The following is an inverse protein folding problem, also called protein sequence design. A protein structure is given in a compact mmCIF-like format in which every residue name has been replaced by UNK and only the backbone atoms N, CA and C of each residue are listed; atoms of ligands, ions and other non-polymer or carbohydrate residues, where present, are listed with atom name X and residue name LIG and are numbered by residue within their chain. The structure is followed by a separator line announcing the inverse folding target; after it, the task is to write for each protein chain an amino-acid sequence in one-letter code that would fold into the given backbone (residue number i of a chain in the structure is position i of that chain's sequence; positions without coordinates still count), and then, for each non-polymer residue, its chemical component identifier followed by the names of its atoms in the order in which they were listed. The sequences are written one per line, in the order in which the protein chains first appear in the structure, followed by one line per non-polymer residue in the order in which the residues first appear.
data_IF_765038490990
#
_entry.id   IF_765038490990
#
_cell.length_a   1.000
_cell.length_b   1.000
_cell.length_c   1.000
_cell.angle_alpha   90.00
_cell.angle_beta   90.00
_cell.angle_gamma   90.00
#
_symmetry.space_group_name_H-M   'P 1'
#
loop_
_entity.id
_entity.type
_entity.pdbx_description
1 polymer ?
#
# COMPACT_ATOMS: atom_id res chain seq x y z
N UNK A 1 54.61 -18.93 -9.04
CA UNK A 1 53.55 -18.19 -9.05
C UNK A 1 54.09 -16.59 -8.86
N UNK A 2 53.18 -16.16 -9.88
CA UNK A 2 53.61 -14.54 -10.24
C UNK A 2 52.46 -13.73 -9.08
N UNK A 3 53.00 -12.41 -8.31
CA UNK A 3 52.09 -11.69 -7.84
C UNK A 3 50.60 -11.44 -8.34
N UNK A 4 50.39 -11.59 -9.49
CA UNK A 4 49.20 -11.89 -10.23
C UNK A 4 48.37 -12.77 -9.44
N UNK A 5 48.83 -14.21 -9.58
CA UNK A 5 47.99 -14.84 -9.09
C UNK A 5 47.79 -15.44 -8.03
N UNK A 6 48.77 -14.74 -6.83
CA UNK A 6 48.49 -14.81 -5.84
C UNK A 6 47.14 -13.85 -5.24
N UNK A 7 47.19 -12.56 -5.93
CA UNK A 7 45.99 -11.65 -6.10
C UNK A 7 44.61 -12.12 -5.99
N UNK A 8 45.12 -12.76 -7.35
CA UNK A 8 43.52 -13.49 -7.62
C UNK A 8 42.64 -14.72 -7.37
N UNK A 9 44.27 -15.07 -6.35
CA UNK A 9 43.09 -16.52 -5.13
C UNK A 9 42.56 -15.89 -4.32
N UNK A 10 43.33 -14.67 -3.92
CA UNK A 10 42.85 -14.42 -2.73
C UNK A 10 41.40 -13.54 -2.88
N UNK A 11 41.36 -12.85 -3.82
CA UNK A 11 40.39 -12.58 -4.61
C UNK A 11 39.06 -13.45 -4.75
N UNK A 12 39.38 -14.34 -5.35
CA UNK A 12 38.24 -15.82 -5.40
C UNK A 12 38.09 -16.22 -4.21
N UNK A 13 39.12 -16.45 -2.90
CA UNK A 13 38.03 -16.87 -1.75
C UNK A 13 37.60 -16.00 -1.20
N UNK A 14 38.11 -14.49 -1.11
CA UNK A 14 37.18 -13.49 -0.17
C UNK A 14 35.79 -13.84 -1.19
N UNK A 15 35.56 -13.78 -2.50
CA UNK A 15 34.15 -13.82 -3.14
C UNK A 15 33.52 -15.37 -2.65
N UNK A 16 33.89 -16.10 -2.19
CA UNK A 16 33.45 -17.21 -1.75
C UNK A 16 33.18 -17.57 -0.89
N UNK A 17 33.97 -16.54 0.63
CA UNK A 17 33.29 -16.57 1.78
C UNK A 17 32.13 -15.92 1.66
N UNK A 18 32.14 -14.49 1.02
CA UNK A 18 30.78 -13.84 0.35
C UNK A 18 29.94 -14.14 -0.15
N UNK A 19 29.69 -15.45 -0.85
CA UNK A 19 28.91 -16.07 -1.00
C UNK A 19 28.18 -17.11 -0.01
N UNK A 20 29.21 -17.66 0.79
CA UNK A 20 28.85 -19.05 1.95
C UNK A 20 28.08 -18.03 3.09
N UNK A 21 28.44 -16.58 3.16
CA UNK A 21 27.67 -15.89 4.05
C UNK A 21 26.47 -15.33 3.81
N UNK A 22 26.21 -14.96 2.52
CA UNK A 22 25.07 -14.98 1.98
C UNK A 22 23.74 -16.12 1.87
N UNK A 23 24.64 -17.31 1.89
CA UNK A 23 24.02 -18.35 1.99
C UNK A 23 23.39 -18.68 3.34
N UNK A 24 24.31 -18.80 4.45
CA UNK A 24 23.83 -18.93 6.10
C UNK A 24 22.88 -17.68 6.27
N UNK A 25 23.05 -16.43 5.73
CA UNK A 25 21.57 -15.70 5.72
C UNK A 25 20.47 -15.50 5.57
N UNK A 26 20.42 -16.04 4.18
CA UNK A 26 19.39 -16.46 3.45
C UNK A 26 18.50 -17.70 4.43
N UNK A 27 19.63 -18.70 4.84
CA UNK A 27 18.33 -19.29 5.43
C UNK A 27 18.65 -19.85 6.61
N UNK A 28 18.95 -18.38 7.38
CA UNK A 28 18.55 -17.84 8.48
C UNK A 28 17.50 -17.28 8.25
N UNK A 29 17.06 -16.52 7.61
CA UNK A 29 15.87 -15.31 7.07
C UNK A 29 14.64 -16.46 6.90
N UNK A 30 15.33 -17.95 5.82
CA UNK A 30 13.88 -18.77 5.81
C UNK A 30 13.60 -19.53 6.91
N UNK A 31 14.24 -19.65 7.65
CA UNK A 31 13.98 -19.88 9.06
C UNK A 31 13.30 -19.15 9.73
N UNK A 32 13.48 -18.42 10.05
CA UNK A 32 12.73 -17.48 10.70
C UNK A 32 11.11 -17.05 9.88
N UNK A 33 11.30 -16.88 9.23
CA UNK A 33 9.80 -17.13 8.21
C UNK A 33 9.24 -18.00 8.61
N UNK A 34 9.57 -19.29 8.38
CA UNK A 34 9.10 -20.24 8.57
C UNK A 34 8.79 -20.64 10.83
N UNK A 35 9.26 -20.58 11.63
CA UNK A 35 9.06 -20.10 12.52
C UNK A 35 7.28 -18.96 13.00
N UNK A 36 7.62 -17.68 12.48
CA UNK A 36 6.53 -16.80 11.67
C UNK A 36 5.45 -17.70 11.23
N UNK A 37 5.64 -18.45 10.64
CA UNK A 37 4.25 -18.97 9.64
C UNK A 37 3.68 -19.99 10.49
N UNK A 38 4.91 -20.96 11.38
CA UNK A 38 4.33 -22.09 12.23
C UNK A 38 3.51 -20.98 13.43
N UNK A 39 3.44 -20.11 14.12
CA UNK A 39 2.71 -19.11 14.72
C UNK A 39 1.21 -18.76 14.20
N UNK A 40 1.31 -18.44 12.80
CA UNK A 40 0.24 -18.47 12.20
C UNK A 40 -0.56 -18.87 11.67
N UNK A 41 -0.31 -20.04 11.95
CA UNK A 41 -1.55 -21.36 11.96
C UNK A 41 -2.90 -21.59 13.07
N UNK A 42 -2.99 -20.20 13.46
CA UNK A 42 -4.58 -19.97 14.33
C UNK A 42 -5.06 -18.81 13.68
N UNK A 43 -4.84 -17.86 12.90
CA UNK A 43 -5.02 -16.20 12.31
C UNK A 43 -6.58 -16.49 11.38
N UNK A 44 -7.08 -15.85 11.28
CA UNK A 44 -7.84 -15.05 10.51
C UNK A 44 -6.95 -14.19 9.35
N UNK A 45 -7.66 -14.31 8.13
CA UNK A 45 -7.17 -13.10 7.03
C UNK A 45 -8.07 -12.47 6.28
N UNK A 46 -7.63 -11.75 5.13
CA UNK A 46 -8.45 -11.37 4.81
C UNK A 46 -8.19 -10.40 3.30
N UNK A 47 -8.56 -11.08 2.37
CA UNK A 47 -7.43 -10.37 0.86
C UNK A 47 -8.27 -9.50 0.12
N UNK A 48 -7.36 -8.90 -0.57
CA UNK A 48 -8.02 -7.71 -1.62
C UNK A 48 -7.78 -8.60 -2.98
N UNK A 49 -8.23 -8.31 -3.98
CA UNK A 49 -7.90 -9.13 -5.14
C UNK A 49 -7.81 -7.70 -6.56
N UNK A 50 -6.57 -7.18 -6.87
CA UNK A 50 -6.23 -6.54 -8.11
C UNK A 50 -5.81 -6.88 -9.09
N UNK A 51 -6.59 -6.32 -10.58
CA UNK A 51 -6.35 -6.31 -12.23
C UNK A 51 -7.30 -6.50 -12.84
N UNK A 52 -6.44 -6.04 -13.95
CA UNK A 52 -7.53 -5.28 -15.30
C UNK A 52 -8.40 -6.38 -15.80
N UNK A 53 -9.71 -6.41 -15.82
CA UNK A 53 -10.58 -7.01 -16.25
C UNK A 53 -11.34 -7.76 -15.39
N UNK A 54 -11.22 -7.51 -14.36
CA UNK A 54 -12.23 -8.04 -13.02
C UNK A 54 -13.81 -7.76 -13.02
N UNK A 55 -14.71 -8.58 -13.18
CA UNK A 55 -15.83 -7.95 -13.25
C UNK A 55 -16.95 -8.12 -11.81
N UNK A 56 -16.35 -9.05 -11.15
CA UNK A 56 -17.02 -8.89 -9.58
C UNK A 56 -15.37 -9.83 -8.92
N UNK A 57 -15.11 -9.62 -7.32
CA UNK A 57 -14.64 -10.25 -6.55
C UNK A 57 -15.51 -10.74 -5.30
N UNK A 58 -16.35 -11.67 -5.47
CA UNK A 58 -17.05 -11.83 -3.94
C UNK A 58 -16.44 -13.31 -2.75
N UNK A 59 -16.07 -12.38 -1.81
CA UNK A 59 -14.92 -13.21 -0.72
C UNK A 59 -16.17 -13.32 0.34
N UNK A 60 -16.46 -14.66 0.66
CA UNK A 60 -17.57 -15.51 1.01
C UNK A 60 -16.97 -16.45 2.04
N UNK A 61 -16.37 -15.39 3.18
CA UNK A 61 -15.55 -16.18 4.44
C UNK A 61 -14.29 -16.81 3.67
N UNK A 62 -12.91 -17.28 4.71
CA UNK A 62 -11.52 -17.18 4.44
C UNK A 62 -11.05 -18.03 3.25
N UNK A 63 -10.86 -17.09 2.40
CA UNK A 63 -10.59 -17.83 1.07
C UNK A 63 -11.61 -18.51 -0.26
N UNK A 64 -12.35 -17.40 -0.68
CA UNK A 64 -12.93 -17.48 -2.22
C UNK A 64 -12.71 -16.38 -3.44
N UNK A 65 -11.70 -16.52 -4.45
CA UNK A 65 -11.90 -15.81 -5.54
C UNK A 65 -12.48 -16.40 -6.56
N UNK A 66 -13.78 -15.38 -7.04
CA UNK A 66 -14.42 -16.02 -8.28
C UNK A 66 -13.67 -14.99 -9.38
N UNK A 67 -12.89 -15.93 -10.34
CA UNK A 67 -12.78 -15.37 -11.33
C UNK A 67 -13.31 -15.36 -12.49
N UNK A 68 -14.28 -14.56 -13.30
CA UNK A 68 -15.03 -14.32 -14.54
C UNK A 68 -14.16 -14.21 -15.71
N UNK A 69 -13.62 -15.34 -16.53
CA UNK A 69 -13.05 -15.37 -17.93
C UNK A 69 -14.29 -14.71 -18.88
N UNK A 70 -13.79 -13.80 -19.24
CA UNK A 70 -13.78 -12.77 -20.75
C UNK A 70 -13.36 -12.58 -21.74
N UNK A 71 -13.71 -12.38 -23.03
CA UNK A 71 -13.05 -12.45 -24.25
C UNK A 71 -12.71 -10.65 -24.20
N UNK A 72 -12.16 -10.79 -25.27
CA UNK A 72 -11.28 -9.43 -25.28
C UNK A 72 -12.02 -8.26 -25.90
N UNK A 73 -13.41 -8.93 -25.97
CA UNK A 73 -14.64 -7.65 -26.08
C UNK A 73 -15.39 -7.69 -24.81
N UNK A 74 -14.92 -8.38 -23.71
CA UNK A 74 -15.44 -8.31 -22.51
C UNK A 74 -16.86 -8.57 -21.93
N UNK A 75 -17.02 -10.01 -23.23
CA UNK A 75 -17.87 -11.12 -23.00
C UNK A 75 -17.71 -11.83 -22.55
N UNK A 76 -18.49 -12.63 -21.67
CA UNK A 76 -18.20 -13.76 -20.63
C UNK A 76 -18.08 -14.90 -21.87
N UNK A 77 -17.11 -15.84 -21.35
CA UNK A 77 -16.95 -17.28 -22.64
C UNK A 77 -18.35 -17.78 -22.48
N UNK A 78 -18.74 -18.38 -23.28
CA UNK A 78 -19.70 -19.28 -23.44
C UNK A 78 -19.60 -20.45 -24.79
N UNK A 79 -18.95 -21.69 -24.85
CA UNK A 79 -18.93 -22.47 -25.56
C UNK A 79 -21.00 -22.89 -25.99
N UNK A 80 -20.96 -23.00 -27.35
CA UNK A 80 -22.05 -23.02 -27.78
C UNK A 80 -22.42 -24.76 -28.14
N UNK A 81 -23.70 -25.24 -27.39
CA UNK A 81 -24.50 -26.38 -28.11
C UNK A 81 -24.96 -26.36 -29.05
N UNK A 82 -24.87 -26.96 -30.28
CA UNK A 82 -25.11 -27.26 -31.57
C UNK A 82 -26.06 -26.18 -32.38
N UNK A 83 -25.01 -26.01 -33.62
CA UNK A 83 -25.55 -25.87 -35.14
C UNK A 83 -27.14 -24.60 -35.08
N UNK A 84 -26.73 -23.71 -36.00
CA UNK A 84 -26.73 -23.14 -37.48
C UNK A 84 -26.48 -21.85 -37.67
N UNK A 85 -25.56 -21.54 -38.91
CA UNK A 85 -25.87 -20.54 -39.96
C UNK A 85 -24.98 -19.49 -39.69
N UNK A 86 -23.81 -19.59 -40.47
CA UNK A 86 -22.86 -18.32 -40.88
C UNK A 86 -22.67 -17.01 -40.36
N UNK A 87 -21.68 -16.32 -40.17
CA UNK A 87 -21.14 -15.07 -40.47
C UNK A 87 -19.19 -15.25 -40.59
N UNK A 88 -19.17 -14.79 -41.49
CA UNK A 88 -17.67 -14.36 -42.15
C UNK A 88 -17.28 -13.48 -41.50
N UNK A 89 -15.95 -13.57 -40.61
CA UNK A 89 -15.01 -12.60 -40.31
C UNK A 89 -13.62 -12.56 -41.12
N UNK A 90 -13.09 -12.22 -41.69
CA UNK A 90 -12.35 -12.72 -42.62
C UNK A 90 -10.57 -12.16 -42.12
N UNK A 91 -10.03 -12.79 -41.52
CA UNK A 91 -8.57 -12.31 -40.65
C UNK A 91 -7.77 -12.65 -42.48
N UNK A 92 -7.18 -11.85 -42.37
CA UNK A 92 -5.70 -11.64 -43.72
C UNK A 92 -5.01 -12.14 -43.55
N UNK A 93 -4.44 -13.54 -43.19
CA UNK A 93 -3.35 -14.56 -43.15
C UNK A 93 -2.82 -15.27 -44.29
N UNK A 94 -1.71 -15.11 -44.55
CA UNK A 94 -1.40 -15.91 -46.10
C UNK A 94 -1.61 -17.92 -45.72
N UNK A 95 -1.92 -18.78 -46.39
CA UNK A 95 -2.33 -19.86 -46.33
C UNK A 95 -1.25 -20.77 -45.67
N UNK A 96 -1.37 -21.48 -44.66
CA UNK A 96 -0.44 -22.77 -44.43
C UNK A 96 -1.79 -23.70 -44.29
N UNK A 97 -1.77 -24.54 -45.65
CA UNK A 97 -2.80 -25.66 -45.37
C UNK A 97 -2.75 -26.59 -44.69
N UNK A 98 -2.91 -26.34 -43.15
CA UNK A 98 -3.22 -27.68 -42.44
C UNK A 98 -5.05 -27.04 -41.72
N UNK A 99 -5.84 -28.17 -41.45
CA UNK A 99 -7.01 -27.90 -40.85
C UNK A 99 -6.40 -28.04 -38.83
N UNK A 100 -6.32 -27.08 -38.58
CA UNK A 100 -6.25 -27.53 -36.72
C UNK A 100 -7.14 -27.54 -36.50
N UNK A 101 -7.29 -29.04 -35.89
CA UNK A 101 -7.86 -29.77 -35.15
C UNK A 101 -9.01 -28.94 -34.25
N UNK A 102 -10.08 -29.36 -34.03
CA UNK A 102 -10.68 -28.67 -32.61
C UNK A 102 -10.34 -29.36 -31.30
N UNK A 103 -9.97 -28.70 -30.62
CA UNK A 103 -9.45 -29.39 -29.21
C UNK A 103 -10.67 -30.48 -28.45
N UNK A 104 -9.89 -31.33 -29.11
CA UNK A 104 -11.19 -32.62 -28.31
C UNK A 104 -10.77 -32.78 -26.96
N UNK A 105 -10.24 -32.05 -25.78
CA UNK A 105 -10.22 -32.02 -24.94
C UNK A 105 -10.39 -30.54 -23.84
N UNK A 106 -11.15 -30.72 -22.57
CA UNK A 106 -11.93 -29.40 -22.02
C UNK A 106 -10.44 -28.73 -21.40
N UNK A 107 -10.79 -27.14 -21.95
CA UNK A 107 -9.04 -26.45 -21.40
C UNK A 107 -9.14 -26.73 -20.11
N UNK A 108 -7.82 -26.87 -20.03
CA UNK A 108 -7.15 -26.90 -18.46
C UNK A 108 -6.81 -25.83 -18.23
N UNK A 109 -7.54 -25.41 -17.36
CA UNK A 109 -7.29 -24.01 -16.12
C UNK A 109 -5.93 -24.93 -15.05
N UNK A 110 -4.89 -23.64 -14.91
CA UNK A 110 -3.78 -23.83 -14.09
C UNK A 110 -3.67 -22.46 -13.61
N UNK A 111 -3.67 -22.75 -11.90
CA UNK A 111 -3.09 -21.43 -11.53
C UNK A 111 -2.03 -21.42 -10.68
N UNK A 112 -1.13 -20.81 -10.72
CA UNK A 112 0.07 -20.73 -10.06
C UNK A 112 0.52 -19.55 -9.13
N UNK A 113 0.70 -19.31 -7.41
CA UNK A 113 1.31 -18.97 -7.13
C UNK A 113 2.80 -19.06 -6.88
N UNK A 114 3.84 -18.29 -8.15
CA UNK A 114 5.38 -18.93 -7.92
C UNK A 114 6.05 -18.68 -6.57
N UNK A 115 5.50 -18.18 -5.63
CA UNK A 115 5.85 -17.73 -3.86
C UNK A 115 5.92 -19.22 -2.89
N UNK A 116 5.16 -19.94 -3.52
CA UNK A 116 4.40 -21.33 -3.09
C UNK A 116 5.38 -22.55 -3.80
N UNK A 117 5.35 -24.00 -2.94
CA UNK A 117 5.92 -25.36 -3.73
C UNK A 117 4.13 -25.83 -4.17
N UNK A 118 4.18 -26.38 -5.63
CA UNK A 118 3.37 -26.50 -6.17
C UNK A 118 2.19 -27.78 -5.22
N UNK A 119 1.40 -28.09 -4.50
CA UNK A 119 0.50 -29.22 -3.74
C UNK A 119 -1.00 -28.98 -4.18
N UNK A 120 -1.51 -29.72 -5.06
CA UNK A 120 -2.92 -29.77 -5.01
C UNK A 120 -3.85 -29.21 -4.84
N UNK A 121 -4.73 -27.89 -5.43
CA UNK A 121 -5.70 -27.57 -5.47
C UNK A 121 -6.83 -28.09 -5.31
N UNK A 122 -7.89 -27.77 -4.33
CA UNK A 122 -9.18 -28.76 -4.22
C UNK A 122 -9.86 -27.41 -5.63
N UNK A 123 -10.50 -27.69 -6.61
CA UNK A 123 -11.19 -27.23 -7.55
C UNK A 123 -12.69 -28.01 -7.79
N UNK A 124 -13.76 -27.24 -8.21
CA UNK A 124 -15.11 -27.91 -8.20
C UNK A 124 -15.59 -27.30 -9.80
N UNK A 125 -15.92 -27.73 -10.69
CA UNK A 125 -16.05 -27.44 -12.13
C UNK A 125 -17.94 -27.21 -12.29
N UNK A 126 -18.48 -25.75 -12.00
CA UNK A 126 -19.39 -25.41 -12.57
C UNK A 126 -19.89 -25.32 -13.86
N UNK A 127 -21.11 -24.70 -13.90
CA UNK A 127 -21.72 -25.14 -15.49
C UNK A 127 -20.78 -24.30 -17.02
N UNK A 128 -20.94 -25.14 -17.93
CA UNK A 128 -19.53 -25.19 -18.97
C UNK A 128 -18.84 -24.04 -19.67
N UNK A 129 -19.07 -22.54 -18.68
CA UNK A 129 -18.38 -21.71 -19.44
C UNK A 129 -17.71 -20.68 -18.42
N UNK A 130 -17.76 -21.13 -16.89
CA UNK A 130 -17.63 -20.43 -15.90
C UNK A 130 -16.27 -21.61 -14.99
N UNK A 131 -15.15 -21.14 -14.37
CA UNK A 131 -13.97 -21.53 -13.57
C UNK A 131 -14.49 -21.02 -11.86
N UNK A 132 -14.06 -21.74 -10.92
CA UNK A 132 -13.84 -21.21 -9.92
C UNK A 132 -12.82 -21.53 -9.38
N UNK A 133 -12.23 -20.95 -9.09
CA UNK A 133 -10.45 -21.01 -8.45
C UNK A 133 -10.64 -20.38 -6.96
N UNK A 134 -10.23 -21.74 -5.80
CA UNK A 134 -9.85 -21.36 -4.42
C UNK A 134 -9.25 -21.33 -4.35
N UNK A 135 -8.44 -20.25 -3.61
CA UNK A 135 -7.01 -19.72 -3.21
C UNK A 135 -7.04 -19.87 -1.96
N UNK A 136 -6.51 -20.39 -0.98
CA UNK A 136 -5.62 -19.78 0.26
C UNK A 136 -4.37 -19.38 0.37
N UNK A 137 -4.17 -18.02 0.89
CA UNK A 137 -2.54 -17.92 0.82
C UNK A 137 -2.33 -17.95 1.93
N UNK A 138 -1.29 -18.66 2.38
CA UNK A 138 -0.79 -19.43 3.65
C UNK A 138 0.10 -18.06 4.44
N UNK A 139 0.22 -17.29 3.52
CA UNK A 139 0.89 -16.12 4.23
C UNK A 139 0.36 -14.43 4.00
N UNK A 140 0.95 -13.71 5.11
CA UNK A 140 0.53 -12.26 4.52
C UNK A 140 0.98 -11.77 3.95
N UNK A 141 0.40 -10.55 2.56
CA UNK A 141 1.59 -9.44 2.49
C UNK A 141 0.54 -10.12 0.52
N UNK A 142 1.41 -9.47 -0.08
CA UNK A 142 1.08 -9.55 -1.86
C UNK A 142 1.91 -10.40 -2.33
N UNK A 143 0.59 -11.14 -3.24
CA UNK A 143 0.76 -12.29 -3.71
C UNK A 143 0.52 -12.42 -5.26
N UNK A 144 1.08 -12.88 -6.11
CA UNK A 144 1.06 -12.83 -7.72
C UNK A 144 0.30 -14.28 -8.24
N UNK A 145 -1.16 -13.85 -8.50
CA UNK A 145 -1.69 -15.55 -9.04
C UNK A 145 -1.44 -15.35 -10.75
N UNK A 146 -0.69 -16.28 -10.97
CA UNK A 146 -0.77 -16.47 -12.61
C UNK A 146 -2.35 -17.60 -12.79
N UNK A 147 -2.32 -17.14 -13.72
CA UNK A 147 -3.71 -17.88 -14.19
C UNK A 147 -3.54 -17.95 -15.32
N UNK A 148 -3.24 -19.77 -16.18
CA UNK A 148 -3.20 -19.43 -17.31
C UNK A 148 -3.80 -20.61 -17.85
N UNK A 149 -4.70 -20.99 -19.59
CA UNK A 149 -5.62 -21.71 -19.97
C UNK A 149 -5.15 -22.41 -20.93
N UNK A 150 -4.58 -23.67 -20.88
CA UNK A 150 -4.18 -24.29 -22.20
C UNK A 150 -2.75 -23.57 -22.46
N UNK A 151 -1.83 -23.81 -21.07
CA UNK A 151 -0.64 -22.91 -20.93
C UNK A 151 0.03 -21.95 -21.99
N UNK A 152 -1.54 -21.01 -21.53
CA UNK A 152 -1.36 -19.60 -22.07
C UNK A 152 -1.77 -18.76 -20.83
N UNK A 153 -0.86 -17.52 -20.62
CA UNK A 153 -1.59 -16.57 -19.12
C UNK A 153 -2.72 -15.93 -20.22
N UNK A 154 -4.03 -15.89 -19.19
CA UNK A 154 -4.92 -15.02 -19.61
C UNK A 154 -4.45 -13.81 -19.70
N UNK A 155 -5.76 -12.60 -19.84
CA UNK A 155 -5.23 -11.49 -19.75
C UNK A 155 -5.93 -10.98 -18.66
N UNK A 156 -4.87 -10.10 -17.81
CA UNK A 156 -4.71 -9.76 -16.91
C UNK A 156 -4.49 -10.29 -15.24
N UNK A 157 -3.79 -11.38 -16.02
CA UNK A 157 -3.04 -12.27 -15.15
C UNK A 157 -1.20 -11.80 -15.59
N UNK A 158 -0.46 -11.82 -14.44
CA UNK A 158 -0.63 -11.90 -13.08
C UNK A 158 -1.86 -11.00 -12.31
N UNK A 159 -2.72 -11.75 -11.69
CA UNK A 159 -3.36 -10.89 -10.86
C UNK A 159 -2.37 -10.81 -9.07
N UNK A 160 -2.94 -9.79 -8.88
CA UNK A 160 -2.45 -9.44 -7.14
C UNK A 160 -3.29 -9.36 -6.15
N UNK A 161 -2.65 -10.41 -5.42
CA UNK A 161 -3.49 -11.02 -4.05
C UNK A 161 -3.21 -9.95 -2.62
N UNK A 162 -3.48 -9.23 -1.98
CA UNK A 162 -3.16 -8.92 -0.82
C UNK A 162 -3.80 -9.35 0.39
N UNK A 163 -2.90 -10.06 1.40
CA UNK A 163 -3.37 -10.34 2.58
C UNK A 163 -2.84 -9.48 3.68
N UNK A 164 -4.33 -8.84 4.12
CA UNK A 164 -4.26 -8.04 5.75
C UNK A 164 -4.36 -9.20 6.85
N UNK A 165 -3.93 -9.39 7.79
CA UNK A 165 -4.43 -10.24 9.29
C UNK A 165 -5.64 -8.91 9.54
N UNK A 166 -6.28 -10.31 10.59
CA UNK A 166 -7.38 -9.68 11.01
C UNK A 166 -6.96 -8.29 12.05
N UNK A 167 -8.06 -7.00 12.13
CA UNK A 167 -7.09 -6.18 12.70
C UNK A 167 -7.65 -6.86 14.49
N UNK A 168 -8.89 -7.42 14.50
CA UNK A 168 -8.57 -8.38 15.45
C UNK A 168 -7.91 -8.83 16.37
N UNK A 169 -6.98 -9.55 15.88
CA UNK A 169 -6.06 -10.56 15.99
C UNK A 169 -4.57 -9.98 15.54
N UNK A 170 -4.50 -8.74 15.59
CA UNK A 170 -3.16 -7.83 15.71
C UNK A 170 -2.27 -8.04 16.84
N UNK A 171 -1.73 -8.52 16.82
CA UNK A 171 -0.34 -9.63 18.39
C UNK A 171 0.70 -8.22 18.31
N UNK A 172 1.90 -8.13 19.04
CA UNK A 172 2.92 -7.51 19.19
C UNK A 172 3.17 -7.26 18.32
N UNK A 173 3.89 -5.97 18.42
CA UNK A 173 4.94 -5.56 17.03
C UNK A 173 6.29 -6.89 16.80
N UNK A 174 6.19 -7.40 15.31
CA UNK A 174 7.70 -8.36 15.07
C UNK A 174 8.49 -7.57 14.95
N UNK A 175 8.69 -6.11 14.53
CA UNK A 175 9.96 -5.15 14.90
C UNK A 175 9.61 -4.12 15.24
N UNK A 176 10.50 -3.84 15.75
CA UNK A 176 10.99 -1.89 16.01
C UNK A 176 12.02 -1.27 15.74
N UNK A 177 11.57 -0.07 15.08
CA UNK A 177 12.48 0.94 14.18
C UNK A 177 13.24 1.97 15.67
N UNK A 178 14.05 2.17 16.60
CA UNK A 178 14.50 2.72 16.96
C UNK A 178 15.65 4.71 16.38
N UNK A 179 16.01 5.10 17.45
CA UNK A 179 17.12 6.35 16.94
C UNK A 179 16.38 7.07 15.88
N UNK A 180 14.84 7.61 15.95
CA UNK A 180 14.21 8.35 14.92
C UNK A 180 14.16 9.50 16.15
N UNK A 181 14.01 10.61 15.23
CA UNK A 181 13.39 11.87 16.16
C UNK A 181 12.21 12.86 15.48
N UNK A 182 11.77 12.07 16.34
CA UNK A 182 9.69 12.53 16.32
C UNK A 182 9.88 12.40 14.30
N UNK A 183 9.31 10.72 14.55
CA UNK A 183 8.68 10.69 13.40
C UNK A 183 7.44 10.53 13.03
N UNK A 184 6.98 11.39 11.32
CA UNK A 184 5.92 11.52 11.53
C UNK A 184 5.40 10.77 10.47
N UNK A 185 5.85 10.61 9.33
CA UNK A 185 5.31 10.01 8.16
C UNK A 185 6.19 8.91 7.74
N UNK A 186 5.22 8.07 6.72
CA UNK A 186 6.43 6.91 6.20
C UNK A 186 5.59 6.44 4.78
N UNK A 187 7.04 6.13 3.54
CA UNK A 187 6.35 6.41 2.32
C UNK A 187 7.33 4.82 2.26
N UNK A 188 7.54 4.48 1.18
CA UNK A 188 7.86 3.37 0.28
C UNK A 188 8.33 3.19 -1.03
N UNK A 189 9.66 3.33 -1.57
CA UNK A 189 9.59 3.11 -2.85
C UNK A 189 9.85 2.34 -3.53
N UNK A 190 9.86 1.76 -4.45
CA UNK A 190 9.17 0.59 -5.70
C UNK A 190 10.56 -0.53 -4.91
N UNK A 191 11.90 -0.28 -4.25
CA UNK A 191 13.21 -1.26 -3.65
C UNK A 191 12.05 -1.63 -2.38
N UNK A 192 11.23 -1.03 -1.72
CA UNK A 192 10.17 -1.55 -0.47
C UNK A 192 11.36 -0.96 0.74
N UNK A 193 12.11 0.73 0.46
CA UNK A 193 12.89 0.76 1.61
C UNK A 193 12.10 1.93 1.95
N UNK A 194 12.11 1.67 3.34
CA UNK A 194 11.01 2.57 4.46
C UNK A 194 11.70 3.96 4.46
N UNK A 195 10.48 5.03 4.01
CA UNK A 195 11.35 6.45 4.23
C UNK A 195 10.47 7.03 5.09
N UNK A 196 11.55 7.62 6.55
CA UNK A 196 10.59 7.85 7.48
C UNK A 196 10.93 9.41 7.31
N UNK A 197 10.43 10.86 7.07
CA UNK A 197 10.05 11.88 7.75
C UNK A 197 10.49 12.08 9.41
N UNK A 198 11.14 13.00 9.97
CA UNK A 198 11.38 12.70 10.81
C UNK A 198 11.40 14.20 11.22
N UNK A 199 10.34 14.77 12.06
CA UNK A 199 9.64 15.75 12.26
C UNK A 199 11.09 16.45 13.32
N UNK A 200 11.49 16.05 14.37
CA UNK A 200 12.51 16.46 14.85
C UNK A 200 13.86 16.69 14.53
N UNK A 201 14.00 15.61 13.49
CA UNK A 201 14.90 15.34 13.09
C UNK A 201 15.52 16.43 11.56
N UNK A 202 14.65 17.34 11.31
CA UNK A 202 15.00 18.33 10.10
C UNK A 202 15.54 17.36 9.03
N UNK A 203 14.82 15.89 8.58
CA UNK A 203 15.11 14.93 7.96
C UNK A 203 14.23 13.91 7.31
N UNK A 204 15.00 13.24 6.33
CA UNK A 204 14.52 12.05 5.89
C UNK A 204 15.34 10.85 6.38
N UNK A 205 14.74 9.73 6.79
CA UNK A 205 15.63 8.41 7.01
C UNK A 205 14.97 7.79 6.18
N UNK A 206 16.31 6.66 5.22
CA UNK A 206 15.87 6.00 4.49
C UNK A 206 16.21 4.31 5.02
N UNK A 207 15.45 3.27 5.15
CA UNK A 207 15.78 2.16 6.02
C UNK A 207 15.27 1.15 4.66
N UNK A 208 16.48 0.28 4.62
CA UNK A 208 16.53 -1.09 3.61
C UNK A 208 15.41 -2.06 4.42
N UNK A 209 15.34 -2.64 3.85
CA UNK A 209 14.25 -3.88 3.96
C UNK A 209 14.43 -4.73 5.21
N UNK A 210 15.80 -4.54 5.66
CA UNK A 210 16.34 -5.07 7.05
C UNK A 210 16.52 -4.31 7.82
N UNK A 211 16.04 -2.67 7.99
CA UNK A 211 15.54 -1.99 8.84
C UNK A 211 17.37 -1.58 8.76
N UNK A 212 18.24 -1.77 8.36
CA UNK A 212 19.81 -0.70 8.38
C UNK A 212 19.32 0.72 6.92
N UNK A 213 19.34 1.61 8.67
CA UNK A 213 19.61 2.94 7.76
C UNK A 213 20.97 3.43 6.41
N UNK A 214 20.04 3.65 5.83
CA UNK A 214 20.44 4.07 4.37
C UNK A 214 21.22 6.02 4.73
N UNK A 215 21.72 6.44 4.04
CA UNK A 215 21.71 7.83 4.31
C UNK A 215 20.53 8.74 3.72
N UNK A 216 20.39 9.78 4.86
CA UNK A 216 19.59 10.12 5.18
C UNK A 216 19.45 11.83 4.12
N UNK A 217 18.22 11.65 3.34
CA UNK A 217 18.02 13.32 3.14
C UNK A 217 17.62 14.53 3.69
N UNK A 218 18.08 15.50 2.96
CA UNK A 218 17.80 17.04 3.57
C UNK A 218 17.97 17.54 4.91
N UNK A 219 18.49 18.71 5.17
CA UNK A 219 19.08 19.23 6.57
C UNK A 219 18.20 20.51 7.34
N UNK A 220 18.50 21.00 8.24
CA UNK A 220 17.91 22.07 8.77
C UNK A 220 18.00 23.26 7.78
N UNK A 221 16.77 24.07 7.32
CA UNK A 221 16.55 25.35 6.62
C UNK A 221 15.45 25.49 6.12
N UNK A 222 14.95 26.83 6.00
CA UNK A 222 14.14 27.29 4.94
C UNK A 222 14.98 27.29 3.59
N UNK A 223 16.01 27.02 3.03
CA UNK A 223 16.52 26.95 1.46
C UNK A 223 15.68 26.11 0.64
N UNK A 224 15.05 26.15 -0.42
CA UNK A 224 14.62 25.00 -1.62
C UNK A 224 14.88 23.58 -1.07
N UNK A 225 15.86 23.28 -1.00
CA UNK A 225 16.19 21.79 -0.72
C UNK A 225 16.45 21.44 0.53
N UNK A 226 16.34 22.11 1.78
CA UNK A 226 16.17 22.56 3.30
C UNK A 226 14.87 21.85 4.26
N UNK A 227 14.98 21.31 4.65
CA UNK A 227 13.20 21.29 5.46
C UNK A 227 13.22 21.85 7.04
N UNK A 228 12.37 22.23 7.45
CA UNK A 228 12.06 22.25 9.14
C UNK A 228 10.57 21.28 8.92
N UNK A 229 10.84 20.52 9.87
CA UNK A 229 9.70 19.55 10.41
C UNK A 229 8.89 18.97 9.22
N UNK A 230 9.79 17.86 8.89
CA UNK A 230 9.04 17.26 7.49
C UNK A 230 8.18 16.44 8.65
N UNK A 231 6.82 16.57 7.57
CA UNK A 231 5.52 15.64 8.00
C UNK A 231 5.48 14.99 7.03
N UNK A 232 3.89 15.36 6.02
CA UNK A 232 3.65 14.14 5.13
C UNK A 232 4.74 14.01 4.48
N UNK A 233 4.69 12.45 3.63
CA UNK A 233 5.61 11.47 2.58
C UNK A 233 4.56 10.59 1.69
N UNK A 234 5.16 11.10 0.47
CA UNK A 234 4.41 10.15 -0.16
C UNK A 234 5.45 10.01 -1.48
N UNK A 235 5.53 8.90 -2.40
CA UNK A 235 6.31 8.18 -2.95
C UNK A 235 5.85 8.31 -4.42
N UNK A 236 5.83 8.55 -5.77
CA UNK A 236 5.41 8.09 -7.08
C UNK A 236 6.03 7.08 -8.03
N UNK A 237 5.46 6.82 -8.81
CA UNK A 237 5.87 5.04 -9.61
C UNK A 237 7.66 5.56 -10.08
N UNK A 238 7.81 6.32 -10.15
CA UNK A 238 9.21 6.94 -10.06
C UNK A 238 10.48 7.28 -9.00
N UNK A 239 10.10 6.75 -8.09
CA UNK A 239 10.53 6.66 -6.78
C UNK A 239 10.67 8.60 -6.46
N UNK A 240 10.36 9.33 -6.74
CA UNK A 240 10.48 11.11 -6.68
C UNK A 240 9.72 10.48 -5.29
N UNK A 241 10.20 11.72 -4.43
CA UNK A 241 9.95 12.06 -3.19
C UNK A 241 8.87 12.95 -2.69
N UNK A 242 7.95 13.30 -2.26
CA UNK A 242 7.07 14.03 -2.06
C UNK A 242 6.73 14.46 -0.63
N UNK A 243 7.54 15.58 -0.11
CA UNK A 243 7.29 15.84 1.38
C UNK A 243 6.45 17.25 1.78
N UNK A 244 6.19 17.06 2.61
CA UNK A 244 5.65 18.60 3.45
C UNK A 244 6.43 19.03 4.53
N UNK A 245 6.60 20.53 4.09
CA UNK A 245 7.82 20.60 5.21
C UNK A 245 7.66 22.17 5.45
N UNK A 246 7.39 22.79 6.67
CA UNK A 246 7.23 24.71 7.16
C UNK A 246 6.98 25.39 5.99
N UNK A 247 5.32 24.70 5.64
CA UNK A 247 4.61 25.98 4.37
C UNK A 247 5.35 25.44 3.10
N UNK A 248 5.99 24.56 2.81
CA UNK A 248 6.35 23.73 1.58
C UNK A 248 6.13 22.59 1.22
N UNK A 249 5.68 22.24 -0.28
CA UNK A 249 5.21 21.31 -1.01
C UNK A 249 6.77 20.84 -1.82
N UNK A 250 7.78 19.71 -1.54
CA UNK A 250 9.04 19.76 -1.84
C UNK A 250 9.02 18.40 -2.95
N UNK A 251 9.56 18.27 -3.98
CA UNK A 251 9.51 17.22 -5.03
C UNK A 251 10.94 17.25 -5.05
N UNK A 252 11.50 15.57 -4.64
CA UNK A 252 13.31 15.37 -5.11
C UNK A 252 12.77 13.89 -5.56
N UNK A 253 14.20 13.77 -6.44
CA UNK A 253 14.73 12.33 -6.79
C UNK A 253 14.57 11.26 -5.82
N UNK A 254 14.44 10.00 -6.12
CA UNK A 254 15.11 9.40 -5.47
C UNK A 254 16.37 9.31 -4.90
N UNK A 255 17.14 9.55 -5.67
CA UNK A 255 18.88 10.10 -4.78
C UNK A 255 18.82 11.18 -3.92
N UNK A 256 17.75 12.47 -4.56
CA UNK A 256 17.83 13.10 -3.19
C UNK A 256 17.72 14.86 -3.69
N UNK A 257 18.01 14.25 -5.16
CA UNK A 257 17.90 15.71 -5.90
C UNK A 257 16.47 16.31 -5.57
N UNK A 258 16.64 17.66 -5.09
CA UNK A 258 15.73 18.48 -5.49
C UNK A 258 15.26 19.01 -6.47
N UNK A 259 14.09 18.22 -7.35
CA UNK A 259 13.32 18.78 -8.47
C UNK A 259 12.75 19.90 -8.58
N UNK A 260 11.69 20.09 -7.71
CA UNK A 260 10.99 21.08 -7.26
C UNK A 260 10.27 21.60 -5.99
N UNK A 261 9.99 23.27 -5.90
CA UNK A 261 9.81 23.60 -4.58
C UNK A 261 8.45 24.69 -4.29
N UNK A 262 7.28 24.44 -3.88
CA UNK A 262 6.53 25.03 -4.25
C UNK A 262 5.79 25.85 -2.41
N UNK A 263 5.40 26.96 -2.33
CA UNK A 263 4.79 27.09 -1.17
C UNK A 263 5.58 28.36 -0.26
N UNK A 264 4.86 29.19 0.41
CA UNK A 264 5.03 30.06 1.33
C UNK A 264 3.79 30.22 2.54
N UNK A 265 4.36 30.73 3.57
CA UNK A 265 2.96 30.76 4.38
C UNK A 265 2.14 31.65 3.72
N UNK A 266 0.85 31.37 3.71
CA UNK A 266 -0.25 32.50 3.44
C UNK A 266 -1.54 31.64 3.02
N UNK A 267 -2.76 32.09 2.42
CA UNK A 267 -3.89 31.28 1.97
C UNK A 267 -4.21 31.30 0.77
N UNK A 268 -3.38 32.00 -0.27
CA UNK A 268 -3.89 31.79 -1.50
C UNK A 268 -3.45 30.37 -1.97
N UNK A 269 -4.10 30.31 -3.16
CA UNK A 269 -3.67 28.93 -4.01
C UNK A 269 -2.19 28.85 -4.11
N UNK A 270 -1.55 27.38 -3.95
CA UNK A 270 -0.02 27.21 -3.86
C UNK A 270 0.53 27.86 -2.60
N UNK A 271 -0.45 28.53 -1.93
CA UNK A 271 0.47 28.87 -0.21
C UNK A 271 -0.19 28.16 1.05
N UNK A 272 0.91 27.96 1.89
CA UNK A 272 0.38 26.89 3.03
C UNK A 272 0.25 27.16 4.09
N UNK A 273 -0.60 27.06 4.96
CA UNK A 273 -0.32 27.32 6.60
C UNK A 273 -0.57 25.91 7.47
N UNK A 274 0.62 25.08 8.01
CA UNK A 274 1.09 24.10 8.45
C UNK A 274 0.55 22.55 7.59
N UNK A 275 1.53 22.45 6.52
CA UNK A 275 0.86 21.46 5.43
C UNK A 275 1.60 20.33 6.12
N UNK A 276 0.49 18.81 6.66
CA UNK A 276 0.72 17.71 7.17
C UNK A 276 0.51 16.73 6.08
N UNK A 277 -0.10 15.63 5.77
CA UNK A 277 -0.57 14.68 5.17
C UNK A 277 -0.03 14.97 3.23
N UNK A 278 0.23 14.07 3.12
CA UNK A 278 1.02 14.20 1.31
C UNK A 278 0.50 12.79 0.85
N UNK A 279 -0.31 12.96 0.01
CA UNK A 279 -1.28 11.76 -0.61
C UNK A 279 -1.38 11.45 -2.13
N UNK A 280 -0.43 10.70 -3.08
CA UNK A 280 -0.69 11.06 -4.19
C UNK A 280 -1.91 9.94 -4.46
N UNK A 281 -2.74 10.51 -5.79
CA UNK A 281 -4.14 9.46 -6.22
C UNK A 281 -4.42 9.75 -7.63
N UNK A 282 -4.38 9.03 -8.24
CA UNK A 282 -4.75 9.64 -9.83
C UNK A 282 -3.95 10.75 -10.53
N UNK A 283 -2.60 10.60 -10.53
CA UNK A 283 -1.65 11.59 -10.97
C UNK A 283 -1.85 12.75 -10.44
N UNK A 284 -2.07 13.14 -9.43
CA UNK A 284 -2.48 13.92 -8.36
C UNK A 284 -1.98 14.12 -7.38
N UNK A 285 -1.16 15.35 -6.63
CA UNK A 285 -0.84 15.41 -5.27
C UNK A 285 -1.63 16.18 -4.08
N UNK A 286 -2.18 15.62 -3.19
CA UNK A 286 -2.89 15.98 -1.97
C UNK A 286 -2.67 16.24 -0.69
N UNK A 287 -2.57 17.62 -0.47
CA UNK A 287 -1.57 18.68 0.16
C UNK A 287 -2.85 18.52 1.27
N UNK A 288 -2.52 18.27 2.40
CA UNK A 288 -3.35 18.64 3.85
C UNK A 288 -3.38 19.86 4.33
N UNK A 289 -3.56 20.94 4.00
CA UNK A 289 -3.10 22.53 4.25
C UNK A 289 -3.96 23.05 5.62
N UNK A 290 -3.30 22.13 6.92
CA UNK A 290 -4.33 21.60 8.16
C UNK A 290 -4.57 23.17 8.64
N UNK A 291 -3.83 24.47 9.31
CA UNK A 291 -4.00 26.18 9.36
C UNK A 291 -5.25 26.44 8.59
N UNK A 292 -5.61 26.08 7.31
CA UNK A 292 -6.03 26.87 6.08
C UNK A 292 -7.28 25.99 6.21
N UNK A 293 -7.47 24.69 6.54
CA UNK A 293 -8.44 24.07 6.50
C UNK A 293 -9.43 23.29 5.24
N UNK A 294 -8.49 23.08 4.54
CA UNK A 294 -8.96 22.70 3.02
C UNK A 294 -7.40 21.66 2.82
N UNK A 295 -7.72 21.30 1.90
CA UNK A 295 -6.83 19.97 0.97
C UNK A 295 -6.63 21.02 -0.26
N UNK A 296 -5.03 20.82 -0.82
CA UNK A 296 -4.95 21.70 -1.97
C UNK A 296 -4.63 20.38 -2.94
N UNK A 297 -4.48 20.39 -4.16
CA UNK A 297 -4.64 19.28 -5.15
C UNK A 297 -4.00 20.42 -6.50
N UNK A 298 -2.83 19.64 -6.56
CA UNK A 298 -1.48 19.50 -7.98
C UNK A 298 -1.49 18.57 -8.74
N UNK A 299 -1.17 18.68 -9.91
CA UNK A 299 -0.45 17.73 -10.43
C UNK A 299 0.67 17.59 -10.11
N UNK A 300 1.46 16.32 -10.62
CA UNK A 300 2.73 15.70 -10.66
C UNK A 300 3.60 16.78 -10.63
N UNK A 301 3.76 17.97 -11.41
CA UNK A 301 4.93 19.03 -11.86
C UNK A 301 4.84 19.81 -10.76
N UNK A 302 3.63 19.94 -10.01
CA UNK A 302 2.76 20.87 -8.54
C UNK A 302 2.13 22.24 -9.26
N UNK A 303 1.87 21.98 -10.07
CA UNK A 303 1.19 23.06 -10.45
C UNK A 303 -0.59 22.72 -9.86
N UNK A 304 -1.19 23.63 -9.41
CA UNK A 304 -2.42 24.03 -8.69
C UNK A 304 -3.25 23.72 -9.28
N UNK A 305 -4.12 22.83 -8.88
CA UNK A 305 -5.47 22.10 -10.11
C UNK A 305 -6.85 22.61 -9.40
N UNK A 306 -6.51 22.73 -7.92
CA UNK A 306 -8.39 22.96 -7.18
C UNK A 306 -8.06 23.00 -5.85
N UNK A 307 -8.84 23.31 -4.27
CA UNK A 307 -9.22 22.93 -3.25
C UNK A 307 -10.22 22.54 -3.45
N UNK A 308 -9.86 21.63 -1.95
CA UNK A 308 -11.12 20.56 -1.59
C UNK A 308 -11.37 21.39 -0.24
N UNK A 309 -13.03 21.16 0.08
CA UNK A 309 -13.14 22.00 1.38
C UNK A 309 -12.76 23.30 1.99
N UNK A 310 -13.74 23.68 3.03
CA UNK A 310 -13.82 25.01 3.32
C UNK A 310 -13.94 24.90 5.47
N UNK A 311 -13.24 26.14 5.54
CA UNK A 311 -13.45 25.82 7.07
C UNK A 311 -14.59 25.88 7.98
N UNK A 312 -15.08 24.76 8.59
CA UNK A 312 -16.02 24.31 9.55
C UNK A 312 -16.50 22.97 10.12
N UNK A 313 -17.76 22.93 10.44
CA UNK A 313 -18.24 21.75 10.36
C UNK A 313 -19.42 20.20 10.11
N UNK A 314 -19.35 21.54 9.28
CA UNK A 314 -20.44 20.51 8.59
C UNK A 314 -20.02 19.33 7.39
N UNK A 315 -20.84 19.12 6.38
CA UNK A 315 -20.50 18.27 5.46
C UNK A 315 -19.35 18.67 4.23
N UNK A 316 -18.43 18.41 3.91
CA UNK A 316 -17.05 18.98 3.43
C UNK A 316 -16.65 19.93 3.94
N UNK A 317 -16.93 20.78 4.84
CA UNK A 317 -16.20 21.36 5.89
C UNK A 317 -15.06 21.05 6.67
N UNK A 318 -13.84 21.34 6.87
CA UNK A 318 -12.85 20.64 7.78
C UNK A 318 -12.37 21.81 8.89
N UNK A 319 -11.64 20.79 10.17
CA UNK A 319 -10.86 21.63 10.82
C UNK A 319 -9.85 20.67 11.09
N UNK A 320 -8.54 21.46 10.99
CA UNK A 320 -7.77 20.65 10.87
C UNK A 320 -7.29 19.30 10.85
N UNK A 321 -7.72 19.43 8.74
CA UNK A 321 -7.65 18.27 8.10
C UNK A 321 -5.97 18.10 8.21
N UNK A 322 -5.17 16.76 8.48
CA UNK A 322 -4.26 16.02 8.74
C UNK A 322 -3.88 14.70 7.94
N UNK A 323 -4.80 14.05 7.12
CA UNK A 323 -4.47 13.30 6.08
C UNK A 323 -5.46 12.54 5.43
N UNK A 324 -5.35 12.23 4.30
CA UNK A 324 -6.13 11.99 3.07
C UNK A 324 -5.69 10.48 2.62
N UNK A 325 -6.91 9.67 2.60
CA UNK A 325 -6.41 8.49 1.50
C UNK A 325 -7.86 8.14 0.84
N UNK A 326 -7.19 7.28 0.40
CA UNK A 326 -8.49 6.71 -0.91
C UNK A 326 -8.83 5.28 -1.03
N UNK A 327 -10.07 4.81 -1.20
CA UNK A 327 -9.60 3.36 -1.39
C UNK A 327 -9.56 2.97 -3.20
N UNK A 328 -10.04 1.80 -3.56
CA UNK A 328 -10.30 1.18 -4.61
C UNK A 328 -11.28 1.55 -5.31
N UNK A 329 -12.10 2.59 -4.92
CA UNK A 329 -13.59 2.54 -5.76
C UNK A 329 -12.96 3.96 -5.83
N UNK A 330 -11.92 4.99 -5.34
CA UNK A 330 -11.99 6.31 -5.29
C UNK A 330 -12.68 7.09 -4.35
N UNK A 331 -13.33 6.86 -3.43
CA UNK A 331 -13.29 7.56 -2.23
C UNK A 331 -12.73 8.01 -1.29
N UNK A 332 -12.52 9.29 -1.32
CA UNK A 332 -11.41 10.39 -0.76
C UNK A 332 -11.97 10.00 1.09
N UNK A 333 -10.82 9.66 2.01
CA UNK A 333 -11.44 9.83 2.99
C UNK A 333 -9.99 10.66 4.28
N UNK A 334 -11.00 11.40 4.97
CA UNK A 334 -9.64 12.81 5.34
C UNK A 334 -10.24 13.01 6.89
N UNK A 335 -8.90 12.72 7.61
CA UNK A 335 -8.75 12.58 8.99
C UNK A 335 -8.88 13.94 9.68
N UNK A 336 -9.45 14.39 10.51
CA UNK A 336 -9.75 15.67 11.28
C UNK A 336 -9.58 15.98 12.51
N UNK A 337 -8.29 16.33 12.72
CA UNK A 337 -7.73 16.28 14.31
C UNK A 337 -8.82 16.77 15.36
N UNK A 338 -9.02 18.38 14.66
CA UNK A 338 -9.91 19.11 15.64
C UNK A 338 -11.13 18.83 15.75
N UNK A 339 -12.02 18.28 14.84
CA UNK A 339 -12.99 17.77 14.52
C UNK A 339 -13.44 16.36 15.49
N UNK A 340 -12.25 15.62 15.65
CA UNK A 340 -12.35 14.37 15.74
C UNK A 340 -13.04 13.20 15.30
N UNK A 341 -13.21 13.00 13.74
CA UNK A 341 -13.53 12.55 13.10
C UNK A 341 -13.39 12.07 11.74
N UNK A 342 -13.28 11.03 11.01
CA UNK A 342 -13.10 10.99 9.51
C UNK A 342 -14.39 11.49 8.50
N UNK A 343 -13.91 11.78 7.90
CA UNK A 343 -14.65 12.18 6.67
C UNK A 343 -14.66 11.36 5.66
N UNK A 344 -15.85 10.70 4.56
CA UNK A 344 -15.73 10.07 3.72
C UNK A 344 -16.65 10.64 2.70
N UNK A 345 -15.79 10.97 1.46
CA UNK A 345 -16.31 11.31 0.21
C UNK A 345 -15.93 10.88 -1.34
N UNK A 346 -16.65 11.00 -1.84
CA UNK A 346 -16.44 11.29 -3.46
C UNK A 346 -15.39 11.55 -3.84
N UNK A 347 -14.72 11.38 -5.70
CA UNK A 347 -13.51 12.06 -6.21
C UNK A 347 -14.14 13.50 -7.15
N UNK A 348 -15.49 13.33 -6.38
CA UNK A 348 -16.20 14.91 -7.24
C UNK A 348 -16.06 16.03 -5.75
N UNK A 349 -15.96 15.47 -4.80
CA UNK A 349 -15.95 16.07 -3.59
C UNK A 349 -17.36 15.89 -3.11
N UNK A 350 -18.67 14.93 -2.96
CA UNK A 350 -19.71 14.87 -2.51
C UNK A 350 -19.39 13.68 -1.12
N UNK A 351 -20.03 14.33 -0.55
CA UNK A 351 -20.51 13.88 1.18
C UNK A 351 -21.05 12.39 0.88
N UNK A 352 -20.16 11.47 1.32
CA UNK A 352 -20.64 10.19 1.57
C UNK A 352 -21.37 10.16 2.81
N UNK A 353 -20.21 10.15 4.16
CA UNK A 353 -20.19 9.38 5.09
C UNK A 353 -19.10 10.14 6.20
N UNK A 354 -19.67 10.36 7.51
CA UNK A 354 -18.94 10.91 8.96
C UNK A 354 -19.18 9.57 9.78
N UNK A 355 -17.76 9.35 10.22
CA UNK A 355 -17.78 8.21 11.53
C UNK A 355 -16.24 8.95 12.72
N UNK A 356 -16.95 8.31 13.57
CA UNK A 356 -15.62 7.86 14.91
C UNK A 356 -15.96 9.68 16.07
N UNK A 357 -16.87 10.20 15.46
CA UNK A 357 -17.74 11.36 16.71
C UNK A 357 -18.15 10.86 17.91
N UNK A 358 -18.39 9.29 17.71
CA UNK A 358 -19.43 9.04 18.98
C UNK A 358 -19.28 7.36 19.08
N UNK A 359 -19.39 6.77 20.09
CA UNK A 359 -20.05 5.72 20.38
C UNK A 359 -18.12 4.69 20.65
N UNK A 360 -18.37 3.39 20.33
CA UNK A 360 -17.00 2.81 20.65
C UNK A 360 -15.47 2.94 20.40
N UNK A 361 -15.89 3.69 18.93
CA UNK A 361 -14.42 4.29 18.21
C UNK A 361 -14.18 5.49 18.33
N UNK A 362 -14.77 6.44 19.17
CA UNK A 362 -15.02 7.23 19.15
C UNK A 362 -13.21 8.34 19.55
N UNK A 363 -13.19 8.86 18.34
CA UNK A 363 -11.29 9.56 17.87
C UNK A 363 -11.21 10.67 19.00
N UNK A 364 -10.03 10.62 19.09
CA UNK A 364 -9.32 11.95 20.05
C UNK A 364 -8.10 12.31 19.32
N UNK A 365 -8.46 13.47 17.98
CA UNK A 365 -7.54 14.03 17.60
C UNK A 365 -6.64 12.31 16.59
N UNK A 366 -7.97 12.47 15.57
CA UNK A 366 -7.48 11.13 14.69
C UNK A 366 -6.03 12.45 13.93
N UNK A 367 -5.26 11.62 13.54
CA UNK A 367 -4.37 11.44 12.47
C UNK A 367 -3.86 11.11 11.36
N UNK A 368 -3.43 9.72 11.24
CA UNK A 368 -2.96 8.91 10.20
C UNK A 368 -3.68 7.99 9.60
N UNK A 369 -4.10 8.12 8.42
CA UNK A 369 -5.05 6.61 7.65
C UNK A 369 -4.50 5.61 7.03
N UNK A 370 -4.72 4.86 7.12
CA UNK A 370 -4.83 3.54 5.95
C UNK A 370 -6.21 2.82 5.86
N UNK A 371 -5.99 2.77 4.18
CA UNK A 371 -6.94 1.97 4.18
C UNK A 371 -6.56 0.83 3.29
N UNK A 372 -6.73 -0.67 4.05
CA UNK A 372 -6.75 -1.76 3.63
C UNK A 372 -7.82 -2.70 3.87
N UNK A 373 -7.81 -3.11 2.50
CA UNK A 373 -9.02 -4.25 2.19
C UNK A 373 -10.77 -3.07 2.47
N UNK A 374 -11.38 -3.57 3.34
CA UNK A 374 -12.53 -3.26 4.01
C UNK A 374 -12.35 -2.38 5.16
N UNK A 375 -10.87 -2.29 5.62
CA UNK A 375 -10.72 -1.98 6.69
C UNK A 375 -9.97 -0.40 6.49
N UNK A 376 -10.91 0.77 7.46
CA UNK A 376 -9.79 2.28 7.98
C UNK A 376 -9.55 1.69 8.91
N UNK A 377 -7.76 1.81 9.17
CA UNK A 377 -7.13 2.14 10.27
C UNK A 377 -7.06 3.65 10.46
N UNK A 378 -7.33 4.59 11.48
CA UNK A 378 -6.94 5.55 11.98
C UNK A 378 -6.16 5.60 13.30
N UNK A 379 -4.70 6.59 13.27
CA UNK A 379 -4.20 6.55 14.59
C UNK A 379 -4.73 8.16 15.02
N UNK A 380 -5.15 7.35 16.16
CA UNK A 380 -5.97 8.29 17.28
C UNK A 380 -4.64 9.20 18.18
N UNK A 381 -4.16 9.86 17.85
CA UNK A 381 -2.87 10.54 18.31
C UNK A 381 -2.84 10.66 19.83
N UNK A 382 -4.91 11.84 20.12
CA UNK A 382 -4.82 12.17 21.89
C UNK A 382 -5.21 11.11 22.84
N UNK A 383 -5.80 10.10 21.94
CA UNK A 383 -6.04 8.29 22.40
C UNK A 383 -5.20 7.61 22.58
N UNK A 384 -3.45 7.99 22.18
CA UNK A 384 -2.54 6.76 21.95
C UNK A 384 -3.02 5.34 21.87
N UNK A 385 -3.60 5.54 20.45
CA UNK A 385 -4.12 4.10 20.13
C UNK A 385 -3.95 4.01 18.68
N UNK A 386 -4.30 2.43 17.61
CA UNK A 386 -4.84 2.67 16.83
C UNK A 386 -6.64 2.51 16.63
N UNK A 387 -7.17 3.09 16.07
CA UNK A 387 -8.59 2.59 15.91
C UNK A 387 -9.02 2.61 14.52
N UNK A 388 -9.92 1.03 14.64
CA UNK A 388 -10.09 0.17 13.22
C UNK A 388 -11.69 0.21 12.99
N UNK A 389 -11.84 1.11 12.12
CA UNK A 389 -13.48 0.56 11.14
C UNK A 389 -13.28 -0.27 9.57
N UNK A 390 -14.52 -0.21 9.54
CA UNK A 390 -14.66 -0.41 7.84
C UNK A 390 -15.23 0.29 7.09
N UNK A 391 -15.19 0.35 5.87
CA UNK A 391 -15.16 1.52 4.99
C UNK A 391 -16.96 1.78 5.30
N UNK A 392 -17.82 0.71 5.66
CA UNK A 392 -19.01 1.36 6.15
C UNK A 392 -19.00 2.15 7.44
N UNK A 393 -17.98 2.66 8.06
CA UNK A 393 -17.93 3.76 9.03
C UNK A 393 -17.98 2.71 10.43
N UNK A 394 -18.63 1.13 10.67
CA UNK A 394 -18.77 0.83 11.74
C UNK A 394 -17.64 1.03 12.28
N UNK A 395 -17.45 0.77 13.46
CA UNK A 395 -15.84 0.29 14.34
C UNK A 395 -15.94 -1.22 14.79
N UNK A 396 -14.38 -1.35 14.15
CA UNK A 396 -14.11 -2.64 14.83
C UNK A 396 -13.62 -3.11 15.76
N UNK A 397 -12.44 -2.52 16.16
CA UNK A 397 -11.67 -2.90 17.58
C UNK A 397 -10.45 -1.71 17.42
N UNK A 398 -9.96 -1.34 18.61
CA UNK A 398 -8.90 -0.71 18.74
C UNK A 398 -7.60 -1.14 19.57
N UNK A 399 -6.68 -1.06 19.07
CA UNK A 399 -5.43 -1.46 19.97
C UNK A 399 -4.08 -0.43 20.26
N UNK A 400 -3.56 -0.70 21.33
CA UNK A 400 -2.55 0.47 21.88
C UNK A 400 -3.42 1.37 22.81
N UNK A 401 -2.03 2.32 23.78
CA UNK A 401 -2.40 2.95 24.89
C UNK A 401 -1.04 3.98 24.84
N UNK A 402 -1.56 4.79 25.86
CA UNK A 402 -0.15 5.45 26.43
C UNK A 402 0.89 4.40 27.17
N UNK A 403 2.21 4.95 26.76
CA UNK A 403 3.22 3.97 27.04
C UNK A 403 4.29 4.16 26.28
N UNK A 404 5.22 3.23 26.99
CA UNK A 404 6.33 2.96 25.81
C UNK A 404 6.64 1.74 25.85
N UNK A 405 6.51 0.71 26.11
CA UNK A 405 6.58 -0.56 26.04
C UNK A 405 5.78 -1.01 24.46
N UNK A 406 6.19 -2.48 23.81
CA UNK A 406 5.92 -2.67 22.80
C UNK A 406 4.11 -2.74 22.74
N UNK A 407 3.72 -2.38 21.91
CA UNK A 407 2.27 -2.03 21.73
C UNK A 407 1.53 -0.64 22.37
N UNK A 408 2.37 0.05 22.90
CA UNK A 408 2.01 1.03 24.08
C UNK A 408 2.12 1.94 22.65
N UNK A 409 1.55 2.74 22.86
CA UNK A 409 1.85 4.74 21.87
C UNK A 409 1.93 5.61 22.81
N UNK A 410 2.62 6.85 22.34
CA UNK A 410 2.61 8.16 22.46
C UNK A 410 2.65 8.74 21.45
N UNK A 411 1.48 9.46 20.86
CA UNK A 411 0.55 10.60 19.65
C UNK A 411 0.97 9.64 18.73
N UNK A 412 0.51 8.29 18.27
CA UNK A 412 0.74 7.55 16.84
C UNK A 412 0.83 8.62 15.63
N UNK A 413 1.20 9.01 15.07
CA UNK A 413 0.70 9.62 13.76
C UNK A 413 1.01 8.62 12.13
N UNK A 414 1.58 8.69 11.36
CA UNK A 414 1.84 7.95 10.42
C UNK A 414 1.24 6.66 10.76
N UNK A 415 0.30 5.81 10.40
CA UNK A 415 0.05 4.20 9.84
C UNK A 415 0.36 4.01 8.54
N UNK A 416 1.11 2.91 8.26
CA UNK A 416 0.71 2.79 6.77
C UNK A 416 1.06 1.19 6.12
N UNK A 417 0.95 0.46 4.99
CA UNK A 417 1.57 -0.85 5.12
C UNK A 417 2.33 -0.74 3.45
N UNK A 418 3.46 -1.85 3.36
CA UNK A 418 4.15 -2.09 2.56
C UNK A 418 3.64 -3.32 1.75
N UNK A 419 4.17 -3.53 0.29
CA UNK A 419 3.90 -5.16 -0.24
C UNK A 419 4.20 -6.52 0.59
N UNK A 420 4.05 -6.56 1.39
CA UNK A 420 4.64 -7.43 2.55
C UNK A 420 3.14 -7.92 4.10
N UNK A 421 2.53 -6.82 4.04
CA UNK A 421 1.28 -6.78 4.61
C UNK A 421 1.74 -6.15 5.52
N UNK A 422 2.76 -5.84 5.91
CA UNK A 422 3.14 -5.49 7.71
C UNK A 422 2.42 -4.43 7.94
N UNK A 423 1.55 -3.39 9.08
CA UNK A 423 1.44 -2.36 9.45
C UNK A 423 2.70 -1.69 10.55
N UNK A 424 3.14 -0.86 9.37
CA UNK A 424 4.04 0.44 9.91
C UNK A 424 3.19 1.28 10.75
N UNK A 425 3.58 1.71 12.13
CA UNK A 425 3.02 2.83 13.05
C UNK A 425 3.94 4.09 13.56
N UNK A 426 4.13 5.55 13.11
CA UNK A 426 4.88 6.11 14.03
C UNK A 426 4.45 6.15 15.57
N UNK A 427 5.20 5.74 16.23
CA UNK A 427 4.98 6.17 17.73
C UNK A 427 6.08 7.44 18.13
N UNK A 428 5.57 8.77 17.68
CA UNK A 428 6.18 10.32 17.84
C UNK A 428 6.67 9.93 18.70
N UNK A 429 5.93 10.08 19.80
CA UNK A 429 6.74 10.60 21.28
C UNK A 429 7.10 9.63 21.83
N UNK A 430 7.49 8.66 21.51
CA UNK A 430 8.51 7.42 21.55
C UNK A 430 9.64 7.13 20.84
N UNK A 431 9.89 8.01 19.73
CA UNK A 431 10.94 8.39 19.16
C UNK A 431 11.13 7.16 18.09
N UNK A 432 10.18 6.03 17.49
CA UNK A 432 10.17 5.15 17.17
C UNK A 432 8.86 4.31 15.66
N UNK A 433 9.41 3.78 15.35
CA UNK A 433 7.92 2.80 14.44
C UNK A 433 8.15 1.39 14.45
N UNK A 434 6.61 1.53 15.33
CA UNK A 434 6.66 -0.09 15.40
C UNK A 434 5.72 -0.88 14.06
N UNK A 435 6.35 -1.99 13.93
CA UNK A 435 5.96 -3.16 12.75
C UNK A 435 4.92 -4.66 13.05
N UNK A 436 3.55 -4.52 12.92
CA UNK A 436 2.78 -5.45 13.35
C UNK A 436 2.67 -6.57 12.05
#
# INVERSE_FOLDING_TARGET
MTRAEETIRREQQQIQEMRQRETELVQATDREIALLQHQLGEKSYTCQVNGPGLTSATVNQPTHVLVQLTDSSGRPYSLPLNVTAQLELVSKATPTNQPEATPTSPPVVTVTDKTMPSSRWPWSKKPPSQYEVSYTPVSRGQHKLHVEVNDREINGSPFTVTMYPDPRQLGHPVRTVTGLNLPYGIAFNSNQEMIVSEWGGHRLSIFDIRGQKIPTLGSRGDSPDQMIHPAGIATDDTDNIYVSSWHKLQKFTSSGELIKCIGRRGRKEGEFDDPRGVTLYDNQVYVCDCNNRRIQVFDLDLNFVRSIGSHGKGRCEFNAPVDVKFDTAGNMYVAEFSNGRVQLMDTSGQFIRVFGQEGEGKLCGPSGLHIAYKYVYVSDYSGDCIVVYETSGQFVTSFGRRGQKEREFRGPYCITSCVDGFMHVCDFGNCRVQIF
#
